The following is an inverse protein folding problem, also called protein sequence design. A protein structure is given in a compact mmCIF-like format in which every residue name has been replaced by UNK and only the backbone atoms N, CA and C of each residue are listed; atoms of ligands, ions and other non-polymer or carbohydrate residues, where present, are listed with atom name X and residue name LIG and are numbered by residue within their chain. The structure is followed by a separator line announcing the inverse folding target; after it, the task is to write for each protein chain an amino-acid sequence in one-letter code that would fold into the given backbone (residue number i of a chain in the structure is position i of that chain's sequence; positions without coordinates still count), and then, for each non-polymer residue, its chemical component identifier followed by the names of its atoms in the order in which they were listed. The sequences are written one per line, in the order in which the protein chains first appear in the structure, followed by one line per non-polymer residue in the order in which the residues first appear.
data_IF_076189802385
#
_entry.id   IF_076189802385
#
_cell.length_a   1.000
_cell.length_b   1.000
_cell.length_c   1.000
_cell.angle_alpha   90.00
_cell.angle_beta   90.00
_cell.angle_gamma   90.00
#
_symmetry.space_group_name_H-M   'P 1'
#
loop_
_entity.id
_entity.type
_entity.pdbx_description
1 polymer ?
#
# COMPACT_ATOMS: atom_id res chain seq x y z
N UNK A 1 -29.65 12.29 51.51
CA UNK A 1 -28.35 12.35 50.05
C UNK A 1 -27.98 10.67 49.73
N UNK A 2 -27.78 10.38 48.74
CA UNK A 2 -27.52 8.84 48.37
C UNK A 2 -26.61 9.00 47.69
N UNK A 3 -25.53 7.57 48.03
CA UNK A 3 -25.17 6.46 46.90
C UNK A 3 -25.07 5.23 47.51
N UNK A 4 -25.56 4.01 47.25
CA UNK A 4 -25.37 3.05 47.20
C UNK A 4 -24.30 2.32 46.06
N UNK A 5 -23.51 1.11 46.53
CA UNK A 5 -23.37 0.04 45.90
C UNK A 5 -22.53 0.05 44.44
N UNK A 6 -21.16 -0.69 44.27
CA UNK A 6 -20.66 -0.93 43.24
C UNK A 6 -21.23 -2.13 42.25
N UNK A 7 -20.76 -1.44 40.87
CA UNK A 7 -21.21 -2.94 39.97
C UNK A 7 -19.76 -3.21 39.74
N UNK A 8 -19.75 -4.76 39.50
CA UNK A 8 -18.88 -5.43 38.85
C UNK A 8 -19.79 -6.73 37.89
N UNK A 9 -18.90 -7.27 37.31
CA UNK A 9 -19.62 -7.71 35.59
C UNK A 9 -19.75 -8.99 35.49
N UNK A 10 -20.66 -8.97 34.38
CA UNK A 10 -20.95 -10.62 33.86
C UNK A 10 -21.29 -10.27 32.01
N UNK A 11 -20.11 -10.95 31.71
CA UNK A 11 -20.03 -11.00 30.02
C UNK A 11 -21.25 -11.59 29.33
N UNK A 12 -21.64 -11.47 28.67
CA UNK A 12 -21.65 -12.91 27.38
C UNK A 12 -21.70 -11.85 25.92
N UNK A 13 -20.84 -12.14 24.62
CA UNK A 13 -20.91 -11.91 23.79
C UNK A 13 -21.90 -11.90 22.60
N UNK A 14 -22.44 -10.69 21.98
CA UNK A 14 -22.27 -10.84 20.23
C UNK A 14 -21.76 -10.15 19.50
N UNK A 15 -20.31 -11.07 18.57
CA UNK A 15 -19.52 -11.04 18.13
C UNK A 15 -19.88 -9.73 16.67
N UNK A 16 -20.10 -8.68 16.60
CA UNK A 16 -19.71 -8.12 15.00
C UNK A 16 -18.92 -6.71 15.51
N UNK A 17 -17.88 -6.59 15.74
CA UNK A 17 -16.86 -5.59 15.82
C UNK A 17 -17.39 -4.53 14.47
N UNK A 18 -18.35 -3.67 15.36
CA UNK A 18 -18.40 -2.39 14.32
C UNK A 18 -17.61 -1.80 13.80
N UNK A 19 -18.13 -1.87 12.40
CA UNK A 19 -16.80 -0.82 11.31
C UNK A 19 -17.78 0.09 11.05
N UNK A 20 -18.94 1.04 12.03
CA UNK A 20 -19.08 2.40 11.74
C UNK A 20 -18.26 3.50 12.23
N UNK A 21 -17.56 3.78 11.50
CA UNK A 21 -16.60 5.08 11.59
C UNK A 21 -16.58 5.88 10.14
N UNK A 22 -17.37 6.76 10.04
CA UNK A 22 -17.01 7.75 9.45
C UNK A 22 -16.84 9.09 10.36
N UNK A 23 -15.99 10.03 9.26
CA UNK A 23 -15.47 10.24 8.31
C UNK A 23 -14.09 9.79 8.20
N UNK A 24 -13.95 8.92 7.21
CA UNK A 24 -12.62 8.96 5.56
C UNK A 24 -13.25 8.38 4.78
N UNK A 25 -14.53 7.98 4.02
CA UNK A 25 -14.54 7.49 3.50
C UNK A 25 -13.39 6.88 2.14
N UNK A 26 -12.89 8.37 1.67
CA UNK A 26 -12.31 8.12 0.65
C UNK A 26 -10.56 7.62 1.71
N UNK A 27 -10.32 7.25 3.20
CA UNK A 27 -8.75 6.74 3.39
C UNK A 27 -9.27 5.25 3.26
N UNK A 28 -9.99 4.86 3.62
CA UNK A 28 -10.01 3.42 3.48
C UNK A 28 -10.91 2.97 2.32
N UNK A 29 -11.63 3.50 1.29
CA UNK A 29 -11.60 3.20 -0.02
C UNK A 29 -10.15 3.04 -0.78
N UNK A 30 -9.16 3.76 -0.30
CA UNK A 30 -7.57 3.82 -0.64
C UNK A 30 -7.36 2.25 0.18
N UNK A 31 -7.19 2.42 1.40
CA UNK A 31 -6.09 0.86 1.56
C UNK A 31 -7.26 -0.43 0.77
N UNK A 32 -8.44 -0.28 0.84
CA UNK A 32 -9.23 -1.09 0.29
C UNK A 32 -8.45 -1.53 -1.20
N UNK A 33 -8.80 -0.06 -1.95
CA UNK A 33 -8.15 -0.27 -3.29
C UNK A 33 -6.73 -1.18 -3.71
N UNK A 34 -5.66 -0.17 -2.43
CA UNK A 34 -4.42 -0.77 -2.54
C UNK A 34 -4.29 -2.40 -2.23
N UNK A 35 -4.92 -2.78 -1.28
CA UNK A 35 -5.35 -3.94 -0.96
C UNK A 35 -5.41 -4.98 -2.03
N UNK A 36 -6.92 -4.56 -2.67
CA UNK A 36 -7.18 -5.08 -4.32
C UNK A 36 -6.09 -5.08 -4.88
N UNK A 37 -5.65 -3.89 -5.96
CA UNK A 37 -4.48 -4.04 -6.12
C UNK A 37 -3.42 -4.77 -6.18
N UNK A 38 -2.83 -5.15 -4.86
CA UNK A 38 -2.10 -5.81 -4.14
C UNK A 38 -2.00 -7.38 -4.69
N UNK A 39 -3.40 -7.72 -4.32
CA UNK A 39 -4.30 -9.21 -4.52
C UNK A 39 -4.24 -9.28 -6.40
N UNK A 40 -4.09 -8.46 -7.00
CA UNK A 40 -4.25 -8.85 -8.38
C UNK A 40 -2.48 -8.59 -9.30
N UNK A 41 -1.65 -8.05 -8.32
CA UNK A 41 -0.42 -8.67 -8.59
C UNK A 41 -0.25 -10.33 -8.27
N UNK A 42 0.37 -10.56 -9.41
CA UNK A 42 0.39 -12.12 -9.47
C UNK A 42 2.01 -12.65 -9.13
N UNK A 43 1.79 -13.26 -8.14
CA UNK A 43 3.13 -13.25 -7.51
C UNK A 43 3.24 -14.92 -7.63
N UNK A 44 4.23 -14.99 -7.99
CA UNK A 44 4.88 -16.46 -8.30
C UNK A 44 5.88 -17.25 -7.32
N UNK A 45 5.74 -17.81 -6.12
CA UNK A 45 6.28 -18.47 -5.40
C UNK A 45 7.75 -19.39 -5.80
N UNK A 46 7.66 -19.68 -7.46
CA UNK A 46 8.38 -20.50 -7.52
C UNK A 46 9.80 -19.71 -7.71
N UNK A 47 9.80 -18.08 -8.23
CA UNK A 47 10.38 -17.07 -8.01
C UNK A 47 11.19 -16.50 -7.18
N UNK A 48 11.90 -15.73 -7.15
CA UNK A 48 12.54 -15.12 -6.43
C UNK A 48 11.76 -13.85 -6.17
N UNK A 49 10.93 -13.74 -4.87
CA UNK A 49 10.43 -12.77 -4.49
C UNK A 49 11.08 -11.29 -3.46
N UNK A 50 11.04 -10.21 -4.71
CA UNK A 50 11.71 -8.73 -3.72
C UNK A 50 10.38 -8.38 -2.68
N UNK A 51 10.32 -7.61 -1.98
CA UNK A 51 9.97 -6.54 -0.87
C UNK A 51 9.97 -5.07 -1.82
N UNK A 52 8.92 -4.77 -2.03
CA UNK A 52 9.01 -3.18 -2.47
C UNK A 52 8.42 -2.47 -1.88
N UNK A 53 8.95 -1.15 -0.75
CA UNK A 53 8.03 -0.01 -0.15
C UNK A 53 7.92 0.68 -0.76
N UNK A 54 6.83 1.10 -0.97
CA UNK A 54 5.98 2.40 -1.84
C UNK A 54 6.42 3.62 -0.65
N UNK A 55 6.91 4.72 -1.00
CA UNK A 55 6.76 6.08 -0.25
C UNK A 55 5.11 7.07 -1.00
N UNK A 56 4.28 7.28 -0.70
CA UNK A 56 3.65 8.09 -0.76
C UNK A 56 3.99 9.52 -0.71
N UNK A 57 3.45 10.43 -1.55
CA UNK A 57 3.97 11.57 -1.27
C UNK A 57 2.81 12.25 -0.34
N UNK A 58 1.62 11.61 0.00
CA UNK A 58 0.75 12.28 1.17
C UNK A 58 1.49 11.41 2.45
N UNK A 59 1.93 10.98 2.39
CA UNK A 59 2.60 10.20 3.82
C UNK A 59 2.08 8.29 3.95
N UNK A 60 1.49 8.35 3.20
CA UNK A 60 1.07 7.25 2.99
C UNK A 60 2.26 5.85 2.73
N UNK A 61 2.08 5.31 3.34
CA UNK A 61 3.52 3.80 3.06
C UNK A 61 2.43 2.59 2.70
N UNK A 62 3.16 1.98 1.34
CA UNK A 62 2.77 1.05 0.82
C UNK A 62 4.12 -0.27 0.48
N UNK A 63 3.55 -1.14 0.77
CA UNK A 63 4.78 -2.70 0.88
C UNK A 63 4.34 -3.54 0.10
N UNK A 64 4.81 -3.56 -0.70
CA UNK A 64 4.37 -5.06 -2.07
C UNK A 64 5.46 -5.48 -2.28
N UNK A 65 5.18 -6.95 -2.06
CA UNK A 65 6.09 -7.96 -2.71
C UNK A 65 6.09 -8.25 -4.61
N UNK A 66 6.74 -8.55 -5.34
CA UNK A 66 7.25 -8.69 -6.34
C UNK A 66 7.90 -9.80 -6.84
N UNK A 67 7.92 -10.65 -7.87
CA UNK A 67 9.10 -11.19 -8.20
C UNK A 67 9.77 -10.28 -9.30
N UNK A 68 11.16 -10.78 -9.11
CA UNK A 68 12.85 -10.26 -9.76
C UNK A 68 11.72 -9.90 -11.35
N UNK A 69 11.53 -10.60 -11.97
CA UNK A 69 10.62 -10.86 -13.37
C UNK A 69 9.57 -9.43 -13.73
N UNK A 70 8.94 -8.49 -12.60
CA UNK A 70 8.18 -8.00 -12.53
C UNK A 70 8.98 -6.70 -12.96
N UNK A 71 8.26 -5.64 -13.66
CA UNK A 71 8.69 -4.88 -14.12
C UNK A 71 8.23 -2.94 -13.43
N UNK A 72 8.89 -2.13 -13.80
CA UNK A 72 8.31 -1.03 -13.19
C UNK A 72 7.14 -0.65 -13.69
N UNK A 73 6.59 -1.01 -14.87
CA UNK A 73 5.16 -0.51 -15.49
C UNK A 73 4.22 -0.86 -14.44
N UNK A 74 4.08 -2.09 -13.96
CA UNK A 74 3.25 -3.24 -13.00
C UNK A 74 3.02 -2.15 -11.21
N UNK A 75 4.50 -1.42 -11.10
CA UNK A 75 4.27 -0.93 -9.81
C UNK A 75 3.90 0.21 -10.65
N UNK A 76 3.42 0.87 -11.35
CA UNK A 76 2.99 1.96 -11.73
C UNK A 76 1.43 1.62 -12.04
N UNK A 77 0.67 0.66 -12.13
CA UNK A 77 -0.41 0.42 -12.28
C UNK A 77 -0.62 0.09 -11.06
N UNK A 78 0.27 -0.48 -9.99
CA UNK A 78 -0.20 -0.66 -8.98
C UNK A 78 -1.05 0.36 -8.49
N UNK A 79 0.24 1.75 -8.33
CA UNK A 79 0.05 2.93 -7.44
C UNK A 79 -1.07 3.16 -8.13
N UNK A 80 -1.45 3.16 -9.55
CA UNK A 80 -2.72 3.88 -9.91
C UNK A 80 -4.63 3.44 -9.57
N UNK A 81 -4.10 1.80 -9.56
CA UNK A 81 -5.33 0.93 -9.15
C UNK A 81 -5.38 1.08 -7.09
N UNK A 82 -4.43 1.26 -6.67
CA UNK A 82 -4.30 1.70 -5.45
C UNK A 82 -4.99 2.91 -5.12
N UNK A 83 -5.21 4.11 -5.67
CA UNK A 83 -5.33 5.61 -6.14
C UNK A 83 -5.82 5.57 -7.25
N UNK A 84 -6.97 5.91 -7.69
CA UNK A 84 -7.13 6.36 -9.02
C UNK A 84 -7.06 7.76 -9.03
N UNK A 85 -6.93 8.57 -7.75
CA UNK A 85 -6.80 10.10 -7.61
C UNK A 85 -5.25 10.49 -8.29
N UNK A 86 -4.28 9.14 -8.08
CA UNK A 86 -3.37 9.17 -8.85
C UNK A 86 -2.88 9.09 -10.05
N UNK A 87 -3.92 8.65 -10.84
CA UNK A 87 -4.17 8.82 -12.30
C UNK A 87 -4.11 9.96 -13.47
N UNK A 88 -4.84 10.91 -12.36
CA UNK A 88 -4.69 12.48 -12.67
C UNK A 88 -3.75 13.21 -12.17
N UNK A 89 -2.84 13.16 -11.09
CA UNK A 89 -1.46 13.89 -11.01
C UNK A 89 -0.03 12.99 -12.05
N UNK A 90 1.02 13.38 -12.33
CA UNK A 90 2.23 12.72 -12.80
C UNK A 90 2.89 13.29 -11.79
N UNK A 91 3.17 11.74 -11.82
CA UNK A 91 4.43 11.85 -10.69
C UNK A 91 5.36 10.69 -11.03
N UNK A 92 6.66 10.89 -10.26
CA UNK A 92 7.71 9.85 -10.52
C UNK A 92 7.99 9.40 -9.57
N UNK A 93 8.79 8.01 -9.92
CA UNK A 93 9.03 7.30 -8.81
C UNK A 93 10.31 7.13 -8.76
N UNK A 94 11.17 7.69 -7.73
CA UNK A 94 12.60 7.60 -6.99
C UNK A 94 12.90 6.75 -6.13
N UNK A 95 14.20 5.69 -6.71
CA UNK A 95 14.64 4.85 -5.33
C UNK A 95 15.38 5.86 -4.27
N UNK A 96 15.38 5.44 -3.35
CA UNK A 96 16.53 5.80 -1.93
C UNK A 96 17.73 4.98 -2.04
N UNK A 97 17.89 4.32 -2.60
CA UNK A 97 19.47 3.72 -2.75
C UNK A 97 19.34 2.65 -4.32
N UNK A 98 20.69 3.07 -4.34
CA UNK A 98 20.90 3.86 -5.12
C UNK A 98 19.90 4.93 -5.86
N UNK A 99 19.87 6.13 -5.11
CA UNK A 99 19.26 7.57 -5.91
C UNK A 99 18.92 7.52 -7.70
N UNK A 100 18.22 6.75 -8.28
CA UNK A 100 17.81 6.94 -9.58
C UNK A 100 16.14 7.41 -9.21
N UNK A 101 16.15 7.71 -10.85
CA UNK A 101 14.76 7.82 -10.96
C UNK A 101 14.25 6.56 -12.14
N UNK A 102 13.01 5.92 -11.86
CA UNK A 102 11.67 5.01 -11.94
C UNK A 102 11.25 5.76 -13.17
N UNK A 103 11.67 6.00 -14.39
CA UNK A 103 10.93 6.59 -15.06
C UNK A 103 10.82 5.62 -15.96
N UNK A 104 11.72 4.74 -16.33
CA UNK A 104 12.08 3.78 -17.17
C UNK A 104 10.67 2.55 -16.59
N UNK A 105 9.72 2.50 -17.50
CA UNK A 105 8.71 1.51 -17.39
C UNK A 105 9.24 0.11 -17.96
N UNK A 106 10.10 0.15 -18.72
CA UNK A 106 10.55 -0.65 -19.59
C UNK A 106 11.40 -1.91 -18.70
N UNK A 107 12.24 -1.23 -17.42
CA UNK A 107 13.07 -2.24 -16.51
C UNK A 107 12.49 -3.42 -15.94
N UNK A 108 13.09 -4.14 -15.74
CA UNK A 108 12.79 -5.11 -14.66
C UNK A 108 13.21 -4.51 -13.50
N UNK A 109 12.66 -5.60 -12.28
CA UNK A 109 12.95 -4.53 -11.00
C UNK A 109 14.47 -5.17 -10.22
N UNK A 110 14.63 -6.00 -10.77
CA UNK A 110 16.19 -6.63 -11.15
C UNK A 110 17.48 -5.47 -12.04
N UNK A 111 16.84 -5.73 -13.07
CA UNK A 111 18.14 -4.29 -13.70
C UNK A 111 17.48 -2.77 -12.67
N UNK A 112 16.35 -2.55 -12.45
CA UNK A 112 16.23 -1.20 -11.75
C UNK A 112 16.81 -1.19 -10.34
N UNK A 113 17.64 -2.71 -10.21
CA UNK A 113 18.55 -2.98 -8.83
C UNK A 113 17.44 -1.78 -7.67
N UNK A 114 16.12 -2.88 -7.67
CA UNK A 114 14.85 -2.83 -6.65
C UNK A 114 14.65 -3.69 -6.01
N UNK A 115 15.57 -4.64 -5.98
CA UNK A 115 15.64 -5.91 -4.79
C UNK A 115 15.41 -5.01 -3.22
N UNK A 116 14.62 -5.61 -2.83
CA UNK A 116 14.18 -5.14 -0.91
C UNK A 116 14.36 -3.59 -0.98
N UNK A 117 14.12 -2.67 -1.98
CA UNK A 117 14.20 -1.17 -1.94
C UNK A 117 13.08 -0.77 -1.78
N UNK A 118 13.10 0.72 -1.03
CA UNK A 118 12.57 1.56 -1.00
C UNK A 118 12.21 2.49 -1.78
N UNK A 119 10.83 2.88 -2.57
CA UNK A 119 10.67 3.69 -3.60
C UNK A 119 10.02 4.66 -2.96
N UNK A 120 10.39 6.30 -3.42
CA UNK A 120 9.22 7.47 -2.76
C UNK A 120 9.10 7.88 -3.82
N UNK A 121 7.13 8.56 -3.91
CA UNK A 121 6.38 8.73 -4.73
C UNK A 121 7.26 10.62 -4.56
N UNK A 122 7.45 11.42 -6.03
CA UNK A 122 7.33 12.49 -6.04
C UNK A 122 5.87 12.94 -6.95
N UNK A 123 5.61 13.89 -6.51
CA UNK A 123 4.31 15.00 -7.78
C UNK A 123 5.60 15.52 -7.92
N UNK A 124 5.44 16.18 -9.40
CA UNK A 124 6.27 16.68 -10.64
C UNK A 124 5.14 18.15 -10.76
#
# INVERSE_FOLDING_TARGET
MPWLTFPSPSSSHSATPELVNSPTSSQQDQLANEAQASATVSLDSSQPVTNIQIRLHDGGRLVQRFNHTHRVSDLRQFLVGARPLMAASEFVLMTTFPNKELSDESLTLEQANLLNAVIVQRLT
#
